data_IF_327704816221
#
_entry.id   IF_327704816221
#
_cell.length_a   1.000
_cell.length_b   1.000
_cell.length_c   1.000
_cell.angle_alpha   90.00
_cell.angle_beta   90.00
_cell.angle_gamma   90.00
#
_symmetry.space_group_name_H-M   'P 1'
#
loop_
_entity.id
_entity.type
_entity.pdbx_description
1 polymer ?
#
# COMPACT_ATOMS: atom_id res chain seq x y z
N UNK A 1 10.46 19.05 -10.69
CA UNK A 1 11.02 17.90 -9.74
C UNK A 1 11.18 16.88 -10.84
N UNK A 2 11.66 16.08 -10.73
CA UNK A 2 12.15 15.08 -11.85
C UNK A 2 11.60 13.73 -10.38
N UNK A 3 10.99 12.69 -11.07
CA UNK A 3 10.90 11.67 -9.89
C UNK A 3 10.61 10.28 -10.39
N UNK A 4 11.81 9.68 -9.88
CA UNK A 4 11.56 8.17 -10.30
C UNK A 4 10.87 7.15 -9.54
N UNK A 5 10.11 6.33 -10.07
CA UNK A 5 8.97 5.37 -9.49
C UNK A 5 9.30 4.24 -9.73
N UNK A 6 9.47 3.39 -8.97
CA UNK A 6 10.00 1.84 -8.64
C UNK A 6 8.47 1.17 -8.42
N UNK A 7 8.25 0.02 -9.58
CA UNK A 7 7.18 -0.80 -9.01
C UNK A 7 5.98 -0.66 -10.37
N UNK A 8 6.49 0.16 -11.09
CA UNK A 8 5.99 0.35 -12.02
C UNK A 8 4.98 -0.67 -12.94
N UNK A 9 3.48 -0.29 -13.39
CA UNK A 9 2.27 -1.49 -13.57
C UNK A 9 1.62 -1.50 -12.73
N UNK A 10 2.23 -1.61 -11.23
CA UNK A 10 1.26 -1.68 -9.84
C UNK A 10 0.56 -0.26 -9.82
N UNK A 11 -0.41 -0.28 -8.64
CA UNK A 11 -1.66 0.79 -8.74
C UNK A 11 -1.38 1.68 -8.41
N UNK A 12 -0.56 1.98 -6.93
CA UNK A 12 -0.50 2.88 -6.89
C UNK A 12 1.24 3.98 -7.69
N UNK A 13 1.79 3.51 -8.25
CA UNK A 13 2.94 3.71 -9.41
C UNK A 13 2.46 4.20 -10.48
N UNK A 14 1.47 3.85 -10.97
CA UNK A 14 0.62 4.13 -11.90
C UNK A 14 -0.49 5.57 -11.66
N UNK A 15 -0.81 5.42 -10.20
CA UNK A 15 -2.22 6.52 -10.21
C UNK A 15 -0.92 8.04 -10.09
N UNK A 16 0.46 7.87 -9.91
CA UNK A 16 1.78 8.74 -9.14
C UNK A 16 2.27 9.13 -10.73
N UNK A 17 2.07 8.29 -11.72
CA UNK A 17 2.67 8.51 -13.03
C UNK A 17 1.79 9.31 -13.62
N UNK A 18 -0.02 8.90 -13.47
CA UNK A 18 -0.84 9.67 -14.33
C UNK A 18 -0.43 11.72 -13.13
N UNK A 19 -0.46 11.45 -12.44
CA UNK A 19 -0.60 13.25 -11.45
C UNK A 19 0.78 13.66 -11.76
N UNK A 20 2.11 13.23 -11.90
CA UNK A 20 3.02 14.12 -12.14
C UNK A 20 3.43 13.88 -13.65
N UNK A 21 3.01 13.06 -14.43
CA UNK A 21 2.92 13.18 -15.67
C UNK A 21 4.52 12.95 -16.26
N UNK A 22 4.89 13.99 -17.59
CA UNK A 22 6.58 14.05 -17.91
C UNK A 22 7.67 14.65 -16.73
N UNK A 23 7.24 14.99 -16.13
CA UNK A 23 8.15 14.55 -14.55
C UNK A 23 8.31 13.29 -14.06
N UNK A 24 7.79 12.26 -14.31
CA UNK A 24 7.92 10.94 -13.64
C UNK A 24 8.59 10.36 -14.63
N UNK A 25 9.50 9.46 -14.14
CA UNK A 25 10.32 8.27 -14.90
C UNK A 25 9.83 7.02 -14.28
N UNK A 26 8.70 5.94 -14.56
CA UNK A 26 8.14 4.50 -14.09
C UNK A 26 9.04 3.63 -14.71
N UNK A 27 9.40 2.58 -13.49
CA UNK A 27 10.23 1.58 -14.38
C UNK A 27 9.36 0.65 -13.33
N UNK A 28 8.76 -0.80 -14.40
CA UNK A 28 8.61 -2.01 -14.07
C UNK A 28 9.34 -2.63 -13.49
N UNK A 29 9.01 -4.17 -13.14
CA UNK A 29 9.85 -5.00 -12.50
C UNK A 29 10.82 -5.43 -13.56
N UNK A 30 10.04 -5.16 -14.47
CA UNK A 30 10.80 -5.87 -15.84
C UNK A 30 11.87 -5.50 -16.68
N UNK A 31 11.56 -3.92 -16.37
CA UNK A 31 12.51 -2.89 -16.94
C UNK A 31 14.09 -2.37 -15.65
N UNK A 32 13.21 -3.02 -14.37
CA UNK A 32 14.20 -2.55 -13.23
C UNK A 32 14.05 -3.22 -12.53
N UNK A 33 14.48 -4.66 -11.92
CA UNK A 33 14.92 -5.39 -10.57
C UNK A 33 15.60 -4.36 -9.42
N UNK A 34 14.86 -4.13 -8.79
CA UNK A 34 15.62 -2.98 -7.68
C UNK A 34 16.76 -3.95 -6.61
N UNK A 35 16.39 -5.34 -6.79
CA UNK A 35 17.59 -6.08 -6.39
C UNK A 35 18.53 -6.16 -6.74
N UNK A 36 18.85 -6.31 -8.10
CA UNK A 36 20.30 -5.77 -8.78
C UNK A 36 20.73 -4.62 -8.37
N UNK A 37 21.68 -4.23 -8.05
CA UNK A 37 22.25 -3.37 -7.15
C UNK A 37 22.94 -2.69 -8.41
N UNK A 38 23.33 -2.88 -9.66
CA UNK A 38 24.37 -2.92 -10.60
C UNK A 38 23.25 -1.93 -11.61
N UNK A 39 22.34 -2.61 -12.05
CA UNK A 39 21.21 -1.81 -12.52
C UNK A 39 20.30 -0.77 -11.78
N UNK A 40 19.98 -0.75 -10.95
CA UNK A 40 19.49 0.10 -9.74
C UNK A 40 20.41 1.53 -9.95
N UNK A 41 21.87 0.85 -9.83
CA UNK A 41 22.99 2.35 -9.93
C UNK A 41 22.86 3.34 -11.02
N UNK A 42 23.05 2.13 -12.26
CA UNK A 42 22.87 2.95 -13.60
C UNK A 42 21.63 3.65 -14.02
N UNK A 43 20.08 2.81 -13.49
CA UNK A 43 19.49 4.04 -13.68
C UNK A 43 18.71 5.17 -12.58
N UNK A 44 19.75 5.07 -11.74
CA UNK A 44 19.90 6.44 -10.96
C UNK A 44 20.50 7.16 -11.65
N UNK A 45 21.71 6.75 -12.01
CA UNK A 45 22.84 7.98 -12.59
C UNK A 45 22.60 8.47 -14.15
N UNK A 46 21.84 7.31 -14.75
CA UNK A 46 20.87 8.09 -16.19
C UNK A 46 19.85 9.32 -15.91
N UNK A 47 18.92 8.76 -14.94
CA UNK A 47 17.61 10.04 -14.38
C UNK A 47 17.69 10.50 -13.63
N UNK A 48 19.09 10.75 -12.80
CA UNK A 48 19.61 11.72 -12.02
C UNK A 48 18.05 12.36 -11.52
N UNK A 49 17.41 11.92 -10.53
CA UNK A 49 16.26 11.66 -10.06
C UNK A 49 16.45 13.29 -8.79
N UNK A 50 15.55 13.92 -8.77
CA UNK A 50 15.43 14.79 -7.52
C UNK A 50 14.71 13.99 -6.24
N UNK A 51 13.58 13.20 -6.88
CA UNK A 51 12.96 12.02 -5.63
C UNK A 51 13.10 10.67 -6.37
N UNK A 52 13.35 9.70 -5.23
CA UNK A 52 12.58 8.48 -5.91
C UNK A 52 11.58 8.21 -5.03
N UNK A 53 10.68 7.52 -5.78
CA UNK A 53 8.28 7.05 -4.79
C UNK A 53 9.27 5.45 -5.01
N UNK A 54 9.95 4.72 -4.19
CA UNK A 54 9.55 3.19 -4.29
C UNK A 54 8.56 2.27 -3.86
N UNK A 55 7.47 2.13 -4.98
CA UNK A 55 6.50 1.70 -4.68
C UNK A 55 6.40 0.08 -4.63
N UNK A 56 7.60 -0.16 -5.53
CA UNK A 56 8.04 -1.94 -5.25
C UNK A 56 8.31 -2.28 -4.05
N UNK A 57 7.88 -3.67 -4.00
CA UNK A 57 7.93 -4.25 -2.94
C UNK A 57 7.96 -5.80 -3.15
N UNK A 58 8.30 -6.56 -2.27
CA UNK A 58 8.08 -8.45 -2.30
C UNK A 58 6.85 -8.49 -1.03
N UNK A 59 5.57 -8.61 -1.84
CA UNK A 59 4.64 -8.48 -0.99
C UNK A 59 3.39 -9.51 -0.78
N UNK A 60 3.52 -10.46 -1.29
CA UNK A 60 3.20 -11.57 -1.49
C UNK A 60 3.20 -12.43 -0.01
N UNK A 61 2.43 -12.24 1.07
CA UNK A 61 3.08 -12.55 2.68
C UNK A 61 3.09 -13.83 2.73
N UNK A 62 2.43 -14.84 1.59
CA UNK A 62 2.85 -15.98 2.26
C UNK A 62 3.72 -16.83 1.12
N UNK A 63 4.33 -16.07 0.01
CA UNK A 63 5.48 -16.13 -0.57
C UNK A 63 6.89 -15.55 0.38
N UNK A 64 6.76 -14.45 0.99
CA UNK A 64 7.50 -14.20 2.00
C UNK A 64 8.24 -15.26 2.75
N UNK A 65 7.16 -15.92 3.55
CA UNK A 65 7.38 -16.87 4.59
C UNK A 65 8.01 -18.21 3.64
N UNK A 66 8.02 -18.54 2.68
CA UNK A 66 9.09 -19.36 2.08
C UNK A 66 10.16 -19.19 1.07
N UNK A 67 10.31 -18.16 0.86
CA UNK A 67 11.20 -16.69 0.22
C UNK A 67 11.91 -16.23 0.88
N UNK A 68 12.43 -15.94 1.84
CA UNK A 68 12.42 -14.75 3.11
C UNK A 68 14.02 -13.57 2.47
N UNK A 69 14.66 -14.71 2.11
CA UNK A 69 15.99 -13.78 0.96
C UNK A 69 15.59 -12.94 0.11
N UNK A 70 14.62 -13.38 -1.06
CA UNK A 70 14.09 -12.02 -1.91
C UNK A 70 13.36 -11.09 -1.20
N UNK A 71 12.51 -11.35 0.34
CA UNK A 71 11.40 -10.74 1.00
C UNK A 71 13.19 -9.56 1.20
N UNK A 72 14.01 -10.21 1.74
CA UNK A 72 15.52 -9.14 2.52
C UNK A 72 15.97 -8.59 1.38
N UNK A 73 15.80 -9.06 -0.10
CA UNK A 73 16.26 -8.21 -1.03
C UNK A 73 15.84 -7.23 -1.52
N UNK A 74 14.87 -7.33 -2.00
CA UNK A 74 13.89 -6.08 -2.37
C UNK A 74 13.33 -5.40 -0.88
N UNK A 75 12.96 -5.36 -0.11
CA UNK A 75 12.26 -4.74 1.00
C UNK A 75 13.20 -4.27 1.90
N UNK A 76 14.64 -4.53 1.76
CA UNK A 76 15.43 -4.53 2.86
C UNK A 76 17.17 -3.38 1.75
N UNK A 77 17.32 -4.34 1.77
CA UNK A 77 18.73 -4.36 0.42
C UNK A 77 18.44 -2.74 -0.45
N UNK A 78 17.50 -3.36 -1.24
CA UNK A 78 17.24 -2.17 -2.31
C UNK A 78 16.87 -1.43 -1.81
N UNK A 79 16.30 -1.07 -0.25
CA UNK A 79 15.44 0.50 0.28
C UNK A 79 17.05 1.06 0.65
N UNK A 80 17.56 0.18 1.37
CA UNK A 80 19.52 0.94 1.74
C UNK A 80 19.47 1.68 0.88
N UNK A 81 20.45 1.00 -0.73
CA UNK A 81 20.79 1.23 -1.60
C UNK A 81 19.69 2.81 -1.98
N UNK A 82 18.61 2.51 -2.63
CA UNK A 82 17.54 4.06 -3.05
C UNK A 82 17.59 5.09 -1.68
N UNK A 83 18.18 4.77 -0.43
CA UNK A 83 17.98 5.76 0.62
C UNK A 83 19.52 6.30 0.36
N UNK A 84 20.60 5.64 0.17
CA UNK A 84 22.03 6.18 -0.06
C UNK A 84 22.25 7.27 -1.17
N UNK A 85 21.48 6.51 -2.11
CA UNK A 85 21.70 7.44 -3.72
C UNK A 85 20.97 8.39 -3.93
N UNK A 86 19.56 8.21 -3.82
CA UNK A 86 18.26 8.93 -3.48
C UNK A 86 18.74 10.64 -2.98
N UNK A 87 18.53 11.52 -3.61
CA UNK A 87 18.59 12.95 -3.00
C UNK A 87 17.40 12.92 -2.26
N UNK A 88 16.20 12.17 -2.22
CA UNK A 88 15.04 12.43 -1.61
C UNK A 88 14.64 10.90 -1.95
N UNK A 89 14.12 10.28 -0.85
CA UNK A 89 13.38 8.86 -1.08
C UNK A 89 12.54 8.91 -0.13
N UNK A 90 10.68 8.93 -1.09
CA UNK A 90 9.35 8.16 -0.36
C UNK A 90 9.21 6.88 -0.35
N UNK A 91 9.56 5.80 0.75
CA UNK A 91 9.26 4.52 1.41
C UNK A 91 8.12 4.22 1.16
N UNK A 92 7.11 3.56 0.52
CA UNK A 92 5.75 3.08 0.78
C UNK A 92 6.11 1.63 1.63
N UNK A 93 5.39 1.94 2.95
CA UNK A 93 5.31 0.71 4.35
C UNK A 93 4.02 0.20 4.06
N UNK A 94 3.46 -0.39 5.26
CA UNK A 94 2.63 -1.20 5.91
C UNK A 94 1.77 -0.91 6.90
N UNK A 95 1.00 -1.35 7.48
CA UNK A 95 0.15 -1.25 8.90
C UNK A 95 0.72 -2.69 9.70
N UNK A 96 1.16 -3.22 8.74
CA UNK A 96 1.77 -4.83 8.84
C UNK A 96 2.78 -4.67 10.07
N UNK A 97 3.56 -3.71 10.11
CA UNK A 97 4.81 -3.43 10.97
C UNK A 97 4.05 -3.51 12.46
N UNK A 98 2.80 -3.30 12.76
CA UNK A 98 1.72 -3.71 14.07
C UNK A 98 1.58 -4.53 14.21
N UNK A 99 1.38 -5.45 15.66
CA UNK A 99 0.58 -6.80 15.88
C UNK A 99 -0.64 -6.82 15.67
N UNK A 100 -1.48 -5.98 15.73
CA UNK A 100 -3.08 -5.78 15.50
C UNK A 100 -3.72 -6.49 16.95
N UNK A 101 -3.30 -6.52 17.80
CA UNK A 101 -3.64 -7.05 19.15
C UNK A 101 -4.13 -6.15 20.28
N UNK A 102 -4.18 -4.72 20.05
CA UNK A 102 -5.30 -3.27 20.53
C UNK A 102 -6.29 -3.55 19.83
N UNK A 103 -7.40 -2.70 20.69
CA UNK A 103 -8.15 -2.09 20.00
C UNK A 103 -8.42 -0.37 19.62
N UNK A 104 -7.51 0.11 20.06
CA UNK A 104 -7.05 1.48 19.88
C UNK A 104 -6.27 1.68 18.41
N UNK A 105 -6.41 2.98 17.55
CA UNK A 105 -5.41 2.71 16.44
C UNK A 105 -4.20 2.97 16.88
N UNK A 106 -3.11 2.30 15.49
CA UNK A 106 -1.25 2.92 16.09
C UNK A 106 -1.30 4.18 15.78
N UNK A 107 -0.48 4.63 16.28
CA UNK A 107 0.25 6.11 16.04
C UNK A 107 1.39 5.74 15.40
N UNK A 108 1.78 6.99 14.72
CA UNK A 108 3.74 6.49 13.95
C UNK A 108 4.37 6.79 14.85
N UNK A 109 4.11 7.04 16.58
CA UNK A 109 5.38 6.55 17.45
C UNK A 109 4.99 5.21 18.18
N UNK A 110 4.19 4.63 18.04
CA UNK A 110 3.97 3.44 18.74
C UNK A 110 4.84 2.08 18.02
N UNK A 111 5.28 1.28 19.33
CA UNK A 111 6.73 0.25 18.71
C UNK A 111 5.86 -0.37 18.44
N UNK A 112 6.33 -0.83 16.86
CA UNK A 112 6.09 -1.80 16.15
C UNK A 112 6.33 -2.98 16.45
N UNK A 113 5.87 -4.04 16.08
CA UNK A 113 5.75 -5.64 16.71
C UNK A 113 5.54 -6.80 15.56
N UNK A 114 6.07 -6.63 14.14
CA UNK A 114 5.90 -7.35 13.31
C UNK A 114 5.40 -8.78 13.40
N UNK A 115 4.52 -9.59 12.83
CA UNK A 115 4.37 -10.85 13.24
C UNK A 115 4.23 -11.90 11.58
N UNK A 116 4.41 -11.48 10.54
CA UNK A 116 5.39 -12.07 9.45
C UNK A 116 6.66 -11.36 8.66
N UNK A 117 7.21 -12.47 7.93
CA UNK A 117 8.26 -11.92 7.00
C UNK A 117 8.20 -10.44 6.41
N UNK A 118 7.43 -10.84 5.36
CA UNK A 118 6.57 -9.77 5.38
C UNK A 118 6.87 -8.07 6.12
N UNK A 119 6.07 -8.20 7.26
CA UNK A 119 5.82 -7.31 8.04
C UNK A 119 7.17 -6.82 8.76
N UNK A 120 8.28 -8.20 9.07
CA UNK A 120 9.65 -7.91 9.33
C UNK A 120 10.82 -7.15 8.48
N UNK A 121 10.18 -7.36 7.22
CA UNK A 121 11.67 -7.18 6.12
C UNK A 121 11.06 -5.65 5.64
N UNK A 122 9.28 -5.10 5.31
CA UNK A 122 9.24 -4.09 5.13
C UNK A 122 9.43 -3.09 6.42
N UNK A 123 9.23 -3.04 8.24
CA UNK A 123 10.17 -2.81 9.17
C UNK A 123 11.39 -2.47 8.70
N UNK A 124 12.17 -3.71 8.45
CA UNK A 124 13.41 -2.61 8.32
C UNK A 124 13.74 -2.31 7.23
N UNK A 125 13.03 -2.18 6.08
CA UNK A 125 13.20 -1.12 4.98
C UNK A 125 12.86 -0.27 5.58
N UNK A 126 11.79 0.11 5.97
CA UNK A 126 11.50 1.23 7.30
C UNK A 126 12.96 2.26 7.84
N UNK A 127 14.04 1.25 9.14
CA UNK A 127 15.08 1.09 9.73
C UNK A 127 16.05 2.31 8.52
N UNK A 128 15.29 1.01 7.17
CA UNK A 128 17.04 1.62 6.15
C UNK A 128 16.94 2.67 5.62
N UNK A 129 15.58 3.15 4.75
CA UNK A 129 15.46 4.34 4.60
C UNK A 129 15.68 5.35 5.33
N UNK A 130 15.04 5.64 6.92
CA UNK A 130 15.62 6.51 7.70
C UNK A 130 16.98 6.84 8.14
N UNK A 131 17.79 5.62 8.32
CA UNK A 131 19.22 5.79 8.74
C UNK A 131 20.19 6.24 7.60
N UNK A 132 20.26 5.65 6.29
CA UNK A 132 20.54 5.94 5.21
C UNK A 132 20.03 7.38 4.33
N UNK A 133 18.95 7.41 4.29
CA UNK A 133 18.45 8.68 3.46
C UNK A 133 17.70 9.74 4.66
N UNK A 134 18.74 10.66 5.01
CA UNK A 134 18.35 11.97 6.09
C UNK A 134 16.84 12.90 5.25
N UNK A 135 16.56 12.80 4.16
CA UNK A 135 15.73 13.14 3.73
C UNK A 135 14.22 12.47 3.08
N UNK A 136 14.33 10.79 3.67
CA UNK A 136 13.18 9.91 3.54
C UNK A 136 11.88 10.28 4.39
N UNK A 137 11.10 10.08 3.53
CA UNK A 137 9.87 9.84 3.90
C UNK A 137 9.36 8.24 4.11
N UNK A 138 8.98 7.88 5.07
CA UNK A 138 8.33 6.58 5.19
C UNK A 138 6.38 6.40 5.31
N UNK A 139 5.88 6.00 4.29
CA UNK A 139 4.64 6.01 4.23
C UNK A 139 4.02 4.81 4.73
N UNK A 140 3.85 4.20 5.71
CA UNK A 140 2.36 3.31 6.42
C UNK A 140 1.29 3.48 5.58
N UNK A 141 0.44 2.61 5.01
CA UNK A 141 -0.43 2.90 4.22
C UNK A 141 -1.66 1.25 4.25
N UNK A 142 -2.54 0.88 4.30
CA UNK A 142 -3.44 0.02 4.33
C UNK A 142 -4.50 -0.21 3.29
N UNK A 143 -4.33 -1.63 3.12
CA UNK A 143 -5.56 -2.35 2.29
C UNK A 143 -5.82 -0.98 0.98
N UNK A 144 -4.68 -1.33 0.43
CA UNK A 144 -4.46 -0.58 -0.78
C UNK A 144 -5.01 -1.27 -2.36
N UNK A 145 -6.21 -0.16 -3.23
CA UNK A 145 -6.64 -0.79 -4.03
C UNK A 145 -6.87 0.58 -4.96
N UNK A 146 -6.67 -0.22 -6.41
CA UNK A 146 -6.46 1.23 -7.63
C UNK A 146 -7.41 0.81 -9.09
N UNK A 147 -6.80 1.86 -9.82
CA UNK A 147 -7.93 1.29 -11.16
C UNK A 147 -7.05 -0.06 -11.74
N UNK A 148 -5.60 0.73 -12.08
CA UNK A 148 -4.75 -0.52 -12.08
C UNK A 148 -4.59 -1.60 -11.39
N UNK A 149 -4.67 -2.84 -11.93
CA UNK A 149 -5.00 -4.02 -10.75
C UNK A 149 -3.28 -4.55 -10.91
N UNK A 150 -2.85 -4.66 -9.24
CA UNK A 150 -1.91 -5.48 -9.43
C UNK A 150 -1.54 -6.93 -10.62
N UNK A 151 -0.67 -6.46 -10.86
CA UNK A 151 -0.45 -7.63 -12.11
C UNK A 151 0.32 -9.12 -11.33
N UNK A 152 0.78 -9.02 -10.55
CA UNK A 152 0.85 -10.42 -9.39
C UNK A 152 -0.08 -11.11 -8.54
N UNK A 153 -1.21 -10.33 -8.64
CA UNK A 153 -1.98 -10.59 -7.85
C UNK A 153 -3.75 -11.12 -8.52
N UNK A 154 -3.75 -11.06 -9.98
CA UNK A 154 -4.79 -11.34 -11.06
C UNK A 154 -5.58 -10.15 -10.47
N UNK A 155 -5.23 -8.86 -10.29
CA UNK A 155 -6.35 -7.48 -10.06
C UNK A 155 -6.37 -7.32 -8.57
N UNK A 156 -7.06 -6.39 -8.40
CA UNK A 156 -6.87 -5.76 -7.13
C UNK A 156 -8.16 -6.57 -5.97
N UNK A 157 -8.15 -6.30 -4.59
CA UNK A 157 -9.69 -6.61 -3.99
C UNK A 157 -10.70 -6.57 -4.57
N UNK A 158 -11.21 -5.22 -5.25
CA UNK A 158 -12.44 -4.76 -5.42
C UNK A 158 -12.89 -6.06 -6.89
N UNK A 159 -12.10 -5.80 -7.74
CA UNK A 159 -12.35 -6.66 -8.91
C UNK A 159 -12.06 -8.16 -8.59
N UNK A 160 -11.48 -8.60 -7.85
CA UNK A 160 -11.78 -10.20 -7.02
C UNK A 160 -13.17 -10.44 -6.64
N UNK A 161 -13.69 -10.15 -5.73
CA UNK A 161 -14.91 -9.84 -4.96
C UNK A 161 -16.06 -10.18 -6.20
N UNK A 162 -15.63 -8.81 -6.98
CA UNK A 162 -16.80 -8.86 -8.10
C UNK A 162 -17.12 -9.88 -8.51
N UNK A 163 -15.93 -10.30 -9.64
CA UNK A 163 -15.94 -11.84 -10.25
C UNK A 163 -15.95 -12.86 -9.71
N UNK A 164 -15.44 -13.13 -7.95
CA UNK A 164 -16.16 -14.27 -7.95
C UNK A 164 -17.50 -13.91 -7.28
N UNK A 165 -18.12 -12.95 -7.04
CA UNK A 165 -19.40 -12.81 -6.93
C UNK A 165 -20.54 -12.92 -8.38
N UNK A 166 -19.76 -12.79 -9.38
CA UNK A 166 -20.22 -12.56 -10.88
C UNK A 166 -20.39 -14.18 -11.14
N UNK A 167 -19.25 -15.07 -11.04
CA UNK A 167 -19.06 -16.44 -10.95
C UNK A 167 -19.81 -17.32 -10.48
N UNK A 168 -20.77 -16.62 -9.24
CA UNK A 168 -21.84 -17.76 -8.38
C UNK A 168 -20.92 -17.78 -6.83
N UNK A 169 -20.09 -17.77 -6.82
CA UNK A 169 -19.34 -18.32 -5.81
C UNK A 169 -19.68 -17.48 -4.45
N UNK A 170 -19.74 -18.58 -3.52
CA UNK A 170 -20.33 -17.96 -2.17
C UNK A 170 -19.04 -17.00 -1.60
N UNK A 171 -19.27 -15.74 -0.98
CA UNK A 171 -18.47 -14.86 -0.34
C UNK A 171 -18.35 -15.02 1.12
N UNK A 172 -17.19 -15.69 1.16
CA UNK A 172 -16.91 -15.37 2.93
C UNK A 172 -15.86 -14.77 3.20
N UNK A 173 -16.29 -13.43 4.35
CA UNK A 173 -15.11 -12.92 4.75
C UNK A 173 -14.82 -12.60 6.30
N UNK A 174 -13.59 -12.61 6.11
CA UNK A 174 -13.39 -12.08 8.14
C UNK A 174 -14.00 -10.86 8.38
N UNK A 175 -14.86 -10.47 9.57
CA UNK A 175 -15.08 -9.54 10.44
C UNK A 175 -14.40 -9.44 11.58
N UNK A 176 -13.52 -9.71 11.66
CA UNK A 176 -13.00 -9.59 13.02
C UNK A 176 -11.36 -8.80 12.60
N UNK A 177 -11.13 -8.56 11.62
CA UNK A 177 -9.73 -7.99 10.95
C UNK A 177 -10.65 -6.49 10.32
N UNK A 178 -9.44 -5.66 11.14
CA UNK A 178 -10.29 -4.04 11.09
C UNK A 178 -9.04 -3.36 10.11
N UNK A 179 -9.56 -2.56 8.90
CA UNK A 179 -8.45 -1.49 8.30
C UNK A 179 -8.95 -0.66 7.94
N UNK A 180 -8.23 0.37 7.03
CA UNK A 180 -8.49 1.17 6.20
C UNK A 180 -8.38 1.08 4.67
N UNK A 181 -9.26 0.82 4.06
CA UNK A 181 -8.95 0.50 2.53
C UNK A 181 -9.02 1.61 1.47
N UNK A 182 -7.84 2.06 1.56
CA UNK A 182 -7.53 3.12 0.69
C UNK A 182 -7.35 2.91 -0.68
N UNK A 183 -7.63 3.83 -1.42
CA UNK A 183 -8.07 4.27 -2.68
C UNK A 183 -6.16 4.91 -3.13
N UNK A 184 -5.76 4.02 -4.33
CA UNK A 184 -4.31 4.73 -4.54
C UNK A 184 -4.48 6.33 -4.98
N UNK A 185 -5.21 6.52 -5.80
CA UNK A 185 -5.38 7.92 -6.54
C UNK A 185 -5.80 8.56 -5.21
N UNK A 186 -6.16 8.56 -4.19
CA UNK A 186 -6.31 9.72 -2.91
C UNK A 186 -4.97 9.52 -2.27
N UNK A 187 -4.34 8.65 -1.89
CA UNK A 187 -2.71 8.21 -1.45
C UNK A 187 -1.80 8.75 -2.42
N UNK A 188 -1.81 8.72 -4.00
CA UNK A 188 -0.68 9.27 -4.82
C UNK A 188 -1.06 10.91 -4.58
N UNK A 189 -2.26 11.75 -4.45
CA UNK A 189 -2.32 12.92 -4.02
C UNK A 189 -1.62 13.55 -2.64
N UNK A 190 -1.78 12.20 -1.87
CA UNK A 190 -1.79 13.03 -0.75
C UNK A 190 -0.16 12.43 -0.26
N UNK A 191 1.10 12.44 -1.75
CA UNK A 191 1.88 11.54 -1.41
C UNK A 191 2.46 12.57 -2.16
N UNK A 192 2.19 13.38 -3.21
CA UNK A 192 2.54 15.06 -3.53
C UNK A 192 2.32 16.07 -2.71
N UNK A 193 1.29 15.90 -1.92
CA UNK A 193 1.28 17.11 -1.08
C UNK A 193 2.21 17.40 -0.16
N UNK A 194 2.82 15.78 0.48
CA UNK A 194 3.86 15.34 1.54
C UNK A 194 5.12 16.01 0.78
N UNK A 195 5.05 15.66 -0.69
CA UNK A 195 6.55 15.92 -1.01
C UNK A 195 6.79 17.63 -0.89
N UNK A 196 5.36 18.30 -1.06
CA UNK A 196 5.04 20.03 -1.27
C UNK A 196 5.62 20.10 0.36
N UNK A 197 5.26 19.31 0.89
CA UNK A 197 5.86 20.11 1.95
C UNK A 197 6.24 19.82 2.84
N UNK A 198 7.84 19.02 2.03
CA UNK A 198 9.28 18.86 2.28
C UNK A 198 8.76 17.48 3.40
N UNK A 199 7.59 17.15 3.77
CA UNK A 199 7.52 16.14 4.93
C UNK A 199 8.89 14.90 4.77
N UNK A 200 8.99 14.48 5.98
CA UNK A 200 10.49 13.45 6.25
C UNK A 200 10.08 12.91 7.52
N UNK A 201 10.57 11.47 7.40
CA UNK A 201 10.37 10.52 8.83
C UNK A 201 8.78 9.76 8.43
N UNK A 202 8.32 8.63 9.40
CA UNK A 202 7.62 8.26 9.06
C UNK A 202 6.20 9.00 9.13
N UNK A 203 4.89 8.65 8.37
CA UNK A 203 4.06 9.29 8.64
C UNK A 203 2.64 8.22 8.38
N UNK A 204 1.28 8.06 8.55
CA UNK A 204 0.21 7.46 8.24
C UNK A 204 -0.33 8.01 7.04
N UNK A 205 -0.91 7.54 6.08
CA UNK A 205 -1.55 7.75 4.91
C UNK A 205 -2.72 7.01 4.58
N UNK A 206 -3.66 6.97 4.88
CA UNK A 206 -4.85 5.64 5.07
C UNK A 206 -6.22 6.52 4.56
N UNK A 207 -7.31 5.93 4.39
CA UNK A 207 -8.71 6.55 4.05
C UNK A 207 -8.91 6.67 5.55
N UNK A 208 -9.95 7.86 5.77
CA UNK A 208 -10.05 8.60 7.13
C UNK A 208 -10.72 7.75 8.46
N UNK A 209 -11.47 6.51 8.43
CA UNK A 209 -12.53 5.63 8.93
C UNK A 209 -12.12 4.17 8.31
N UNK A 210 -12.51 3.30 9.61
CA UNK A 210 -12.24 1.82 9.34
C UNK A 210 -12.99 0.92 8.82
N UNK A 211 -13.07 -0.21 8.17
CA UNK A 211 -13.73 -1.28 8.07
C UNK A 211 -13.37 -2.49 8.11
N UNK A 212 -14.08 -3.58 8.67
CA UNK A 212 -14.07 -5.07 8.23
C UNK A 212 -13.63 -5.32 6.78
N UNK A 213 -12.91 -6.37 6.85
CA UNK A 213 -13.00 -6.94 5.38
C UNK A 213 -14.34 -7.40 4.72
N UNK A 214 -14.89 -7.65 5.64
CA UNK A 214 -16.91 -7.92 5.40
C UNK A 214 -17.31 -6.83 5.07
N UNK A 215 -17.70 -5.81 5.86
CA UNK A 215 -18.35 -4.51 5.54
C UNK A 215 -17.57 -4.19 4.18
N UNK A 216 -16.30 -3.99 4.08
CA UNK A 216 -16.00 -3.48 2.85
C UNK A 216 -16.44 -4.14 1.51
N UNK A 217 -16.26 -5.48 1.73
CA UNK A 217 -16.87 -6.68 0.59
C UNK A 217 -18.67 -6.52 0.65
N UNK A 218 -19.03 -6.18 1.95
CA UNK A 218 -20.76 -5.66 1.38
C UNK A 218 -20.92 -4.76 0.94
N UNK A 219 -20.49 -3.35 0.97
CA UNK A 219 -20.14 -2.51 0.61
C UNK A 219 -19.59 -2.36 -1.50
N UNK A 220 -18.37 -3.62 -1.63
CA UNK A 220 -18.68 -3.60 -2.94
C UNK A 220 -20.09 -4.12 -3.76
N UNK A 221 -20.60 -4.93 -3.25
CA UNK A 221 -21.27 -5.56 -3.76
C UNK A 221 -22.86 -5.02 -3.57
N UNK A 222 -23.00 -3.81 -3.08
CA UNK A 222 -24.37 -3.20 -2.43
C UNK A 222 -23.96 -1.80 -3.49
N UNK A 223 -22.40 -1.58 -3.88
CA UNK A 223 -22.20 -0.47 -5.23
C UNK A 223 -22.31 -0.77 -6.51
N UNK A 224 -22.01 -2.74 -6.84
CA UNK A 224 -21.89 -2.73 -8.03
C UNK A 224 -23.93 -3.04 -8.36
N UNK A 225 -24.46 -3.12 -7.08
CA UNK A 225 -26.39 -3.45 -7.60
C UNK A 225 -25.90 -5.09 -7.51
N UNK A 226 -25.44 -5.67 -6.45
CA UNK A 226 -25.19 -7.11 -7.05
C UNK A 226 -25.73 -7.75 -5.31
N UNK A 227 -27.18 -8.23 -5.90
CA UNK A 227 -27.66 -8.97 -4.39
C UNK A 227 -27.08 -10.49 -4.44
N UNK A 228 -25.57 -9.93 -3.70
CA UNK A 228 -25.21 -11.39 -3.29
C UNK A 228 -24.85 -11.73 -2.18
N UNK A 229 -24.85 -12.63 -1.11
CA UNK A 229 -25.00 -12.28 0.82
C UNK A 229 -23.32 -12.54 0.36
N UNK A 230 -23.00 -11.92 1.97
CA UNK A 230 -21.65 -11.81 1.73
C UNK A 230 -21.28 -12.58 3.63
N UNK A 231 -20.91 -13.95 3.69
CA UNK A 231 -20.81 -14.45 5.03
C UNK A 231 -19.64 -14.04 6.02
N UNK A 232 -20.27 -13.44 7.00
CA UNK A 232 -19.27 -12.99 7.74
C UNK A 232 -18.61 -13.97 8.95
N UNK A 233 -17.19 -14.23 9.15
CA UNK A 233 -16.40 -15.43 9.42
C UNK A 233 -15.57 -14.49 10.56
N UNK A 234 -15.26 -15.26 11.13
CA UNK A 234 -13.78 -15.11 12.15
C UNK A 234 -13.01 -15.57 11.32
N UNK A 235 -11.62 -14.43 11.98
CA UNK A 235 -9.99 -15.24 11.26
C UNK A 235 -9.66 -16.34 11.81
N UNK A 236 -9.18 -17.35 11.23
CA UNK A 236 -8.47 -18.47 12.06
C UNK A 236 -7.47 -18.43 10.79
N UNK A 237 -5.98 -18.99 11.81
CA UNK A 237 -4.86 -18.76 10.93
C UNK A 237 -4.30 -20.98 11.01
N UNK A 238 -4.76 -21.19 9.54
CA UNK A 238 -3.98 -22.77 9.68
C UNK A 238 -2.32 -22.64 9.91
N UNK A 239 -2.28 -23.99 10.68
CA UNK A 239 -0.68 -24.46 10.66
C UNK A 239 0.24 -23.91 9.44
N UNK A 240 1.10 -23.42 9.90
CA UNK A 240 2.34 -22.27 8.72
C UNK A 240 1.80 -21.12 8.14
N UNK A 241 0.69 -21.07 8.49
CA UNK A 241 0.11 -19.49 8.04
C UNK A 241 0.30 -18.56 8.64
N UNK A 242 0.16 -16.88 7.67
CA UNK A 242 0.58 -15.72 8.38
C UNK A 242 -0.56 -15.53 9.15
N UNK A 243 0.27 -14.67 10.50
CA UNK A 243 -0.32 -14.26 11.00
C UNK A 243 -0.58 -12.61 10.89
N UNK A 244 -2.24 -12.30 10.85
CA UNK A 244 -2.65 -11.08 9.88
C UNK A 244 -2.72 -10.05 11.23
N UNK A 245 -2.32 -8.57 11.13
CA UNK A 245 -2.83 -8.27 12.62
C UNK A 245 -4.78 -8.18 12.50
N UNK A 246 -5.42 -8.03 13.60
CA UNK A 246 -6.66 -8.40 13.67
C UNK A 246 -7.02 -6.73 13.60
N UNK A 247 -6.67 -5.69 14.02
CA UNK A 247 -6.79 -4.48 14.10
C UNK A 247 -5.32 -3.93 13.40
N UNK A 248 -5.41 -3.35 11.80
CA UNK A 248 -4.80 -2.78 11.30
C UNK A 248 -4.64 -1.34 11.02
N UNK A 249 -5.89 -0.60 12.06
CA UNK A 249 -6.45 0.86 11.87
C UNK A 249 -4.94 1.73 12.32
N UNK A 250 -4.96 2.66 11.66
CA UNK A 250 -3.83 3.29 11.70
C UNK A 250 -4.28 5.28 12.26
N UNK A 251 -3.63 5.41 13.03
CA UNK A 251 -3.76 6.91 13.84
C UNK A 251 -2.96 7.96 13.33
N UNK A 252 -2.83 8.76 12.83
CA UNK A 252 -2.03 9.98 12.01
C UNK A 252 -1.78 11.55 12.55
N UNK A 253 -1.40 11.49 14.00
CA UNK A 253 -0.82 12.50 15.03
C UNK A 253 0.30 13.13 14.36
N UNK A 254 1.17 12.53 13.63
CA UNK A 254 2.76 13.13 13.38
C UNK A 254 1.70 13.61 11.75
N UNK A 255 1.49 13.05 11.41
CA UNK A 255 0.57 13.56 9.40
C UNK A 255 -0.47 15.02 10.08
N UNK A 256 -1.33 14.89 11.06
CA UNK A 256 -1.91 16.27 11.60
C UNK A 256 -1.33 17.47 11.78
N UNK A 257 -0.13 17.06 12.52
CA UNK A 257 0.58 17.84 13.04
C UNK A 257 1.64 18.49 12.07
N UNK A 258 2.06 17.88 11.07
CA UNK A 258 2.75 18.32 9.80
C UNK A 258 1.98 19.36 8.64
N UNK A 259 0.24 19.21 8.87
CA UNK A 259 -0.81 19.64 8.38
C UNK A 259 -1.15 18.95 7.19
N UNK A 260 -0.47 17.69 6.97
CA UNK A 260 -0.91 16.94 5.84
C UNK A 260 -2.54 16.72 6.15
N UNK A 261 -3.36 16.55 5.10
CA UNK A 261 -5.21 16.97 5.07
C UNK A 261 -5.47 15.33 4.97
N UNK A 262 -6.60 15.31 5.71
CA UNK A 262 -6.74 13.82 6.10
C UNK A 262 -7.56 13.20 4.62
N UNK A 263 -7.30 11.88 4.30
CA UNK A 263 -8.04 11.19 3.32
C UNK A 263 -9.20 11.33 3.36
N UNK A 264 -10.27 10.99 1.87
CA UNK A 264 -11.45 10.91 2.35
C UNK A 264 -11.84 9.35 3.53
N UNK A 265 -12.75 9.19 3.57
CA UNK A 265 -13.83 7.78 4.27
C UNK A 265 -13.16 6.89 3.35
N UNK A 266 -13.08 5.75 3.90
CA UNK A 266 -12.96 4.37 2.55
C UNK A 266 -14.56 4.40 1.78
N UNK A 267 -14.88 4.79 2.37
CA UNK A 267 -16.66 4.84 1.29
C UNK A 267 -16.66 5.61 0.33
N UNK A 268 -16.05 6.79 0.75
CA UNK A 268 -16.40 7.95 -0.30
C UNK A 268 -15.45 7.73 -1.19
N UNK A 269 -14.24 6.73 -1.21
CA UNK A 269 -13.11 6.63 -1.72
C UNK A 269 -13.35 5.24 -2.75
N UNK A 270 -14.40 4.06 -2.08
CA UNK A 270 -14.75 3.16 -2.88
C UNK A 270 -15.84 3.85 -3.91
N UNK A 271 -16.69 4.66 -3.48
CA UNK A 271 -17.82 4.99 -4.37
C UNK A 271 -17.13 5.52 -5.62
N UNK A 272 -16.06 6.75 -5.41
CA UNK A 272 -15.39 7.11 -6.02
C UNK A 272 -14.90 6.13 -7.41
N UNK A 273 -14.03 4.87 -6.86
CA UNK A 273 -13.46 3.72 -7.67
C UNK A 273 -14.26 3.14 -8.46
N UNK A 274 -15.77 2.86 -7.94
CA UNK A 274 -16.84 2.05 -8.48
C UNK A 274 -17.41 2.94 -9.53
N UNK A 275 -17.13 4.03 -9.81
CA UNK A 275 -17.82 5.39 -10.42
C UNK A 275 -16.53 5.20 -11.77
N UNK A 276 -15.69 5.43 -11.48
CA UNK A 276 -14.41 5.51 -12.30
C UNK A 276 -13.81 4.24 -13.04
N UNK A 277 -14.06 2.85 -12.40
CA UNK A 277 -13.88 1.61 -13.42
C UNK A 277 -15.43 0.78 -13.78
N UNK A 278 -16.42 1.92 -13.34
CA UNK A 278 -17.78 1.68 -15.13
C UNK A 278 -18.14 0.44 -13.79
N UNK A 279 -18.70 0.46 -12.94
CA UNK A 279 -18.98 -0.54 -12.25
C UNK A 279 -19.88 -0.53 -11.09
N UNK A 280 -20.18 0.77 -10.73
CA UNK A 280 -21.20 1.40 -10.25
C UNK A 280 -22.58 1.17 -10.50
N UNK A 281 -23.79 0.32 -9.78
CA UNK A 281 -25.20 -0.05 -10.37
C UNK A 281 -25.16 1.85 -11.10
N UNK A 282 -26.33 1.78 -12.06
CA UNK A 282 -27.15 2.84 -12.74
C UNK A 282 -28.03 3.31 -11.85
N UNK A 283 -27.90 4.45 -11.47
CA UNK A 283 -29.55 4.86 -11.24
C UNK A 283 -30.74 4.36 -11.86
N UNK A 284 -31.36 3.99 -10.77
CA UNK A 284 -32.62 3.57 -11.65
C UNK A 284 -33.66 4.88 -11.59
#
# INVERSE_FOLDING_TARGET
MRALITGGGGQLASDLEEILGDAARVFSHAELDIADAAALDAVLDEVAPDVVINCAAFHNLDVCETEPDQAWAVNVRAVRQLALRAPRLVHLSTNYVFDGRRDEPYGEHDVPAPRSIYAITKLAGEHAALAYGPRSLVIRAAGLYGLHGSASKGGNFVQRMLGRARDGAQLKMVADQLLQPTFTADLAAAIVDALDRDATGVVHLTAADACSWHDFTVAIMELAGLDVPVEAVQTTIPPGGVDRPLNGVLARPRADAIGLPALRSWRSQLEDYMTRAGVAAQAR
#
